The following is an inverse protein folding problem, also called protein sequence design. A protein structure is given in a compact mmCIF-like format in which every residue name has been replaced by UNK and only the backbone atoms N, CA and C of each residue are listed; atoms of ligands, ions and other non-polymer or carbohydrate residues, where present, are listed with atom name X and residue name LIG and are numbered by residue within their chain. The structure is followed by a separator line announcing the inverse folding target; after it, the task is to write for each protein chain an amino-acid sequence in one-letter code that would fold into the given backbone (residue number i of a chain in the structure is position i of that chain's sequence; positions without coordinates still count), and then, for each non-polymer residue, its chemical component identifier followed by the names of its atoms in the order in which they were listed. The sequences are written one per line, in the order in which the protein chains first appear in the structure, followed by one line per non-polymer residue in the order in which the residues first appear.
data_IF_129005879726
#
_entry.id   IF_129005879726
#
_cell.length_a   1.000
_cell.length_b   1.000
_cell.length_c   1.000
_cell.angle_alpha   90.00
_cell.angle_beta   90.00
_cell.angle_gamma   90.00
#
_symmetry.space_group_name_H-M   'P 1'
#
loop_
_entity.id
_entity.type
_entity.pdbx_description
1 polymer ?
#
# COMPACT_ATOMS: atom_id res chain seq x y z
N UNK A 1 17.64 46.85 -2.73
CA UNK A 1 16.61 46.34 -3.42
C UNK A 1 16.31 44.78 -2.69
N UNK A 2 15.73 44.78 -1.42
CA UNK A 2 15.55 43.41 -0.81
C UNK A 2 14.62 42.61 -1.88
N UNK A 3 14.89 41.25 -2.18
CA UNK A 3 14.45 40.35 -3.24
C UNK A 3 13.24 40.49 -1.92
N UNK A 4 12.24 40.46 -2.73
CA UNK A 4 10.61 39.31 -1.58
C UNK A 4 10.91 38.00 -1.79
N UNK A 5 11.34 37.32 -0.72
CA UNK A 5 11.11 35.70 -1.13
C UNK A 5 9.78 35.18 -1.79
N UNK A 6 9.78 34.50 -2.39
CA UNK A 6 8.41 33.74 -2.63
C UNK A 6 7.32 33.39 -1.37
N UNK A 7 6.28 33.61 -1.68
CA UNK A 7 5.48 34.13 -0.26
C UNK A 7 4.40 32.39 -0.98
N UNK A 8 4.30 31.59 -0.32
CA UNK A 8 3.35 30.47 -0.10
C UNK A 8 2.11 30.98 0.21
N UNK A 9 1.06 31.02 -1.22
CA UNK A 9 -0.19 30.93 -1.15
C UNK A 9 -0.82 29.62 -1.38
N UNK A 10 -1.66 29.23 -0.43
CA UNK A 10 -1.81 27.90 -0.86
C UNK A 10 -3.52 28.37 -1.42
N UNK A 11 -4.23 27.56 -2.28
CA UNK A 11 -5.78 28.03 -2.68
C UNK A 11 -6.23 27.16 -1.43
N UNK A 12 -6.18 26.19 -0.77
CA UNK A 12 -6.81 25.96 0.48
C UNK A 12 -5.89 26.31 1.79
N UNK A 13 -6.48 27.19 2.67
CA UNK A 13 -5.78 27.23 3.82
C UNK A 13 -5.73 26.35 4.94
N UNK A 14 -6.58 25.31 4.61
CA UNK A 14 -6.90 24.02 5.54
C UNK A 14 -5.58 23.48 5.67
N UNK A 15 -4.85 23.47 4.46
CA UNK A 15 -3.64 22.54 3.90
C UNK A 15 -2.52 22.89 4.39
N UNK A 16 -2.36 24.67 4.71
CA UNK A 16 -1.16 24.82 5.18
C UNK A 16 -0.41 24.67 6.22
N UNK A 17 -0.86 24.30 7.42
CA UNK A 17 -0.89 23.95 8.33
C UNK A 17 -0.08 22.47 8.18
N UNK A 18 -0.36 21.28 7.78
CA UNK A 18 -0.24 19.91 7.71
C UNK A 18 0.85 20.08 6.38
N UNK A 19 1.29 21.42 5.54
CA UNK A 19 2.00 21.47 4.67
C UNK A 19 3.60 21.86 5.49
N UNK A 20 3.40 22.92 5.68
CA UNK A 20 4.51 23.88 6.45
C UNK A 20 5.22 22.92 7.44
N UNK A 21 4.27 21.90 8.33
CA UNK A 21 5.16 20.88 9.44
C UNK A 21 5.80 20.11 8.62
N UNK A 22 5.32 19.38 7.75
CA UNK A 22 6.05 18.29 6.39
C UNK A 22 7.57 19.31 6.23
N UNK A 23 7.22 20.31 5.72
CA UNK A 23 8.30 20.83 4.77
C UNK A 23 9.50 21.41 6.18
N UNK A 24 9.06 21.67 7.09
CA UNK A 24 10.15 21.66 8.65
C UNK A 24 10.88 20.32 8.83
N UNK A 25 10.59 19.37 8.25
CA UNK A 25 11.16 18.29 8.87
C UNK A 25 12.19 17.37 7.23
N UNK A 26 11.46 18.43 6.32
CA UNK A 26 12.39 17.84 5.25
C UNK A 26 13.63 18.35 4.99
N UNK A 27 14.79 17.45 3.90
CA UNK A 27 15.96 18.30 3.68
C UNK A 27 16.25 18.57 2.47
N UNK A 28 16.86 19.50 1.78
CA UNK A 28 17.43 20.03 0.33
C UNK A 28 17.34 18.55 -0.14
N UNK A 29 17.25 18.39 -1.43
CA UNK A 29 17.78 17.38 -2.20
C UNK A 29 16.83 15.78 -1.65
N UNK A 30 15.85 16.00 -0.85
CA UNK A 30 14.76 14.75 -0.54
C UNK A 30 13.97 14.86 -1.98
N UNK A 31 13.70 13.71 -2.16
CA UNK A 31 12.28 13.13 -3.07
C UNK A 31 11.08 12.97 -2.15
N UNK A 32 9.98 13.33 -2.78
CA UNK A 32 8.76 13.47 -2.14
C UNK A 32 7.79 12.80 -3.32
N UNK A 33 7.36 11.58 -2.87
CA UNK A 33 6.13 11.05 -3.78
C UNK A 33 5.18 11.74 -3.07
N UNK A 34 4.21 11.62 -4.27
CA UNK A 34 2.57 12.42 -3.40
C UNK A 34 1.98 11.71 -2.63
N UNK A 35 1.91 9.86 -2.25
CA UNK A 35 1.59 9.06 -1.21
C UNK A 35 2.22 9.67 0.01
N UNK A 36 3.43 9.33 -0.45
CA UNK A 36 4.17 10.00 1.41
C UNK A 36 3.80 10.80 1.79
N UNK A 37 3.79 12.29 0.65
CA UNK A 37 2.79 14.06 1.24
C UNK A 37 1.55 13.60 2.13
N UNK A 38 0.66 13.02 0.88
CA UNK A 38 -0.48 12.80 1.52
C UNK A 38 -0.92 12.40 3.22
N UNK A 39 -0.02 11.27 2.70
CA UNK A 39 0.03 10.35 4.42
C UNK A 39 1.12 11.19 5.59
N UNK A 40 1.90 11.84 5.35
CA UNK A 40 2.56 12.57 6.19
C UNK A 40 2.06 13.73 6.69
N UNK A 41 0.90 14.57 5.94
CA UNK A 41 0.60 15.52 5.75
C UNK A 41 -1.16 15.15 6.17
N UNK A 42 -2.11 13.99 5.91
CA UNK A 42 -3.29 14.11 6.44
C UNK A 42 -3.98 14.68 5.44
N UNK A 43 -3.21 14.93 4.34
CA UNK A 43 -4.30 16.03 3.21
C UNK A 43 -4.71 14.58 1.89
N UNK A 44 -5.95 14.69 1.80
CA UNK A 44 -6.00 13.98 0.40
C UNK A 44 -5.48 13.97 -0.75
N UNK A 45 -5.33 12.51 -1.29
CA UNK A 45 -4.49 12.31 -2.68
C UNK A 45 -4.54 13.30 -3.83
N UNK A 46 -5.72 13.77 -4.16
CA UNK A 46 -6.18 14.88 -5.19
C UNK A 46 -5.39 16.20 -4.62
N UNK A 47 -6.15 16.61 -3.21
CA UNK A 47 -5.34 17.82 -2.76
C UNK A 47 -3.97 17.87 -2.85
N UNK A 48 -3.28 16.70 -2.39
CA UNK A 48 -1.76 16.69 -2.27
C UNK A 48 -0.88 16.99 -4.04
N UNK A 49 -1.40 16.42 -4.38
CA UNK A 49 -0.97 16.73 -5.71
C UNK A 49 -1.37 18.48 -6.09
N UNK A 50 -2.17 19.01 -6.17
CA UNK A 50 -2.56 20.54 -6.73
C UNK A 50 -1.39 21.07 -5.11
N UNK A 51 -0.98 20.75 -3.99
CA UNK A 51 -0.27 21.72 -3.24
C UNK A 51 1.32 21.25 -3.39
N UNK A 52 1.43 20.29 -3.80
CA UNK A 52 2.89 19.78 -4.58
C UNK A 52 3.42 20.40 -5.67
N UNK A 53 1.97 20.64 -6.78
CA UNK A 53 2.42 21.14 -8.00
C UNK A 53 2.48 23.02 -7.82
N UNK A 54 1.59 23.81 -6.50
CA UNK A 54 1.75 24.83 -6.10
C UNK A 54 3.28 25.70 -5.24
N UNK A 55 3.80 24.17 -4.49
CA UNK A 55 5.00 24.35 -4.12
C UNK A 55 6.15 23.99 -5.43
N UNK A 56 5.81 23.77 -6.25
CA UNK A 56 6.88 23.20 -7.43
C UNK A 56 6.71 24.59 -8.45
N UNK A 57 5.45 25.46 -8.38
CA UNK A 57 5.38 26.46 -9.19
C UNK A 57 6.36 27.63 -8.31
N UNK A 58 6.06 27.34 -7.05
CA UNK A 58 6.73 28.18 -5.93
C UNK A 58 8.25 28.41 -5.67
N UNK A 59 8.47 27.38 -6.50
CA UNK A 59 10.58 27.27 -6.93
C UNK A 59 10.50 26.21 -5.41
N UNK A 60 9.76 25.97 -4.68
CA UNK A 60 10.38 24.97 -3.11
C UNK A 60 10.63 23.67 -3.52
N UNK A 61 10.10 23.26 -4.71
CA UNK A 61 10.05 21.28 -5.25
C UNK A 61 10.34 21.52 -6.84
N UNK A 62 10.85 20.55 -7.57
CA UNK A 62 11.87 20.60 -8.85
C UNK A 62 10.29 19.00 -9.06
N UNK A 63 9.84 19.17 -10.10
CA UNK A 63 9.19 18.05 -10.56
C UNK A 63 10.05 17.11 -11.72
N UNK A 64 9.96 15.35 -11.12
CA UNK A 64 10.74 14.83 -11.57
C UNK A 64 9.87 13.60 -12.10
N UNK A 65 10.30 12.64 -12.49
CA UNK A 65 10.46 11.78 -13.00
C UNK A 65 10.92 10.20 -12.50
N UNK A 66 10.62 9.42 -11.33
CA UNK A 66 11.06 8.13 -11.09
C UNK A 66 10.93 6.77 -12.11
N UNK A 67 11.44 6.75 -12.76
CA UNK A 67 11.28 5.45 -13.57
C UNK A 67 11.73 4.36 -12.96
N UNK A 68 10.86 3.19 -13.54
CA UNK A 68 11.23 2.21 -12.17
C UNK A 68 11.04 0.99 -13.54
N UNK A 69 11.90 -0.36 -12.79
CA UNK A 69 11.59 -1.49 -13.79
C UNK A 69 10.20 -2.20 -13.87
N UNK A 70 9.86 -2.61 -15.01
CA UNK A 70 8.19 -3.39 -15.00
C UNK A 70 7.98 -4.47 -14.00
N UNK A 71 9.30 -5.14 -14.12
CA UNK A 71 9.32 -6.48 -13.85
C UNK A 71 9.36 -6.58 -12.46
N UNK A 72 10.24 -5.72 -11.76
CA UNK A 72 10.89 -5.50 -10.13
C UNK A 72 10.62 -4.18 -9.82
N UNK A 73 10.26 -3.57 -10.11
CA UNK A 73 9.96 -1.89 -9.06
C UNK A 73 11.35 -1.75 -9.23
N UNK A 74 11.88 -2.11 -9.06
CA UNK A 74 13.53 -1.48 -8.74
C UNK A 74 13.56 -0.03 -9.07
N UNK A 75 13.88 0.96 -8.48
CA UNK A 75 14.32 2.49 -8.97
C UNK A 75 15.28 2.67 -10.00
N UNK A 76 15.40 3.18 -11.37
CA UNK A 76 16.13 2.26 -12.54
C UNK A 76 17.19 3.81 -12.40
N UNK A 77 16.31 5.25 -12.49
CA UNK A 77 16.53 6.66 -12.68
C UNK A 77 15.82 7.37 -12.28
N UNK A 78 15.63 8.45 -12.18
CA UNK A 78 15.05 9.79 -11.87
C UNK A 78 15.11 10.52 -12.73
N UNK A 79 14.74 11.45 -13.59
CA UNK A 79 15.12 12.19 -14.38
C UNK A 79 13.96 13.46 -14.68
N UNK A 80 14.44 14.31 -15.33
CA UNK A 80 13.41 15.82 -15.70
C UNK A 80 12.51 15.39 -16.54
N UNK A 81 10.99 15.68 -16.50
CA UNK A 81 10.03 15.11 -17.53
C UNK A 81 10.56 15.26 -19.23
N UNK A 82 11.30 16.40 -19.21
CA UNK A 82 11.57 16.86 -20.57
C UNK A 82 12.98 15.94 -21.24
N UNK A 83 13.87 14.92 -20.27
CA UNK A 83 14.76 14.37 -20.31
C UNK A 83 13.90 12.67 -20.45
N UNK A 84 12.82 12.31 -20.35
CA UNK A 84 12.28 11.15 -19.91
C UNK A 84 12.17 10.97 -21.64
N UNK A 85 12.70 9.76 -22.12
CA UNK A 85 12.34 8.64 -23.44
C UNK A 85 11.62 7.57 -22.86
N UNK A 86 10.66 7.45 -23.79
CA UNK A 86 9.79 5.54 -23.64
C UNK A 86 11.04 4.84 -24.67
N UNK A 87 11.39 3.68 -23.61
CA UNK A 87 12.88 3.11 -24.11
C UNK A 87 12.92 2.32 -23.63
N UNK A 88 13.97 1.17 -23.79
CA UNK A 88 14.30 -0.24 -23.58
C UNK A 88 15.26 0.60 -22.65
N UNK A 89 15.22 0.20 -20.81
CA UNK A 89 16.01 -0.18 -20.16
C UNK A 89 16.72 -0.93 -19.29
N UNK A 90 18.08 -1.05 -19.02
CA UNK A 90 18.68 -2.42 -18.06
C UNK A 90 18.35 -2.16 -17.11
N UNK A 91 17.76 -3.39 -15.85
CA UNK A 91 17.71 -3.87 -14.85
C UNK A 91 18.23 -4.69 -14.30
N UNK A 92 19.61 -4.14 -13.70
CA UNK A 92 20.75 -5.01 -13.08
C UNK A 92 19.83 -5.87 -11.88
N UNK A 93 18.98 -5.80 -11.25
CA UNK A 93 18.36 -7.14 -10.24
C UNK A 93 17.70 -8.05 -11.24
N UNK A 94 16.96 -7.69 -12.23
CA UNK A 94 16.67 -8.46 -13.75
C UNK A 94 17.48 -9.49 -14.05
N UNK A 95 18.29 -8.55 -14.41
CA UNK A 95 19.81 -8.88 -15.82
C UNK A 95 19.30 -8.92 -16.83
N UNK A 96 18.39 -7.79 -17.09
CA UNK A 96 17.59 -7.96 -18.52
C UNK A 96 17.23 -6.63 -18.93
N UNK A 97 17.20 -6.19 -19.78
CA UNK A 97 16.75 -5.14 -20.73
C UNK A 97 15.28 -5.05 -20.76
N UNK A 98 13.88 -4.27 -20.40
CA UNK A 98 12.99 -4.61 -20.22
C UNK A 98 12.18 -2.91 -21.14
N UNK A 99 11.44 -3.12 -21.08
CA UNK A 99 10.63 -1.83 -22.09
C UNK A 99 9.72 -1.24 -21.04
N UNK A 100 10.29 0.17 -21.03
CA UNK A 100 9.32 1.36 -20.13
C UNK A 100 8.34 1.57 -21.15
N UNK A 101 7.35 1.95 -20.19
CA UNK A 101 6.12 2.12 -20.25
C UNK A 101 5.73 3.19 -19.64
N UNK A 102 4.59 3.99 -19.79
CA UNK A 102 4.25 4.92 -18.96
C UNK A 102 3.62 4.64 -17.46
N UNK A 103 3.19 3.05 -17.22
CA UNK A 103 2.73 2.80 -15.91
C UNK A 103 4.13 2.73 -14.89
N UNK A 104 4.92 2.85 -16.04
CA UNK A 104 6.66 2.32 -14.99
C UNK A 104 7.09 3.85 -14.30
N UNK A 105 6.39 4.72 -14.71
CA UNK A 105 6.96 6.09 -14.12
C UNK A 105 5.84 6.48 -13.22
N UNK A 106 6.79 6.62 -12.45
CA UNK A 106 5.80 7.87 -11.07
C UNK A 106 6.14 9.49 -10.97
N UNK A 107 5.74 10.23 -10.71
CA UNK A 107 5.68 12.04 -10.37
C UNK A 107 6.45 11.77 -9.00
N UNK A 108 7.77 12.18 -9.04
CA UNK A 108 8.15 12.58 -7.77
C UNK A 108 8.64 13.95 -7.56
N UNK A 109 8.70 14.73 -6.77
CA UNK A 109 8.86 16.10 -6.11
C UNK A 109 10.39 16.29 -5.42
N UNK A 110 11.49 17.00 -6.03
CA UNK A 110 12.58 17.09 -5.21
C UNK A 110 12.68 18.38 -4.66
N UNK A 111 13.09 18.56 -3.23
CA UNK A 111 13.35 19.46 -2.41
C UNK A 111 14.89 20.16 -3.01
N UNK A 112 14.50 21.07 -3.89
CA UNK A 112 15.74 22.39 -4.39
C UNK A 112 15.42 23.24 -3.38
N UNK A 113 14.86 23.87 -2.64
CA UNK A 113 14.75 25.54 -1.70
C UNK A 113 14.21 25.06 -0.65
N UNK A 114 14.42 24.26 0.40
CA UNK A 114 13.72 24.55 1.43
C UNK A 114 14.15 25.33 2.85
N UNK A 115 13.06 26.85 3.15
CA UNK A 115 13.82 28.11 4.15
C UNK A 115 12.92 27.62 5.12
N UNK A 116 11.97 26.71 5.27
CA UNK A 116 11.71 25.92 6.97
C UNK A 116 12.15 24.78 7.61
N UNK A 117 13.50 24.53 6.62
CA UNK A 117 13.97 23.52 6.97
C UNK A 117 14.77 23.96 8.37
N UNK A 118 14.58 23.41 9.51
CA UNK A 118 15.06 23.28 11.33
C UNK A 118 16.36 22.40 11.18
N UNK A 119 17.35 23.67 10.75
CA UNK A 119 18.71 23.27 11.22
C UNK A 119 19.62 24.11 10.28
N UNK A 120 19.09 25.57 9.73
CA UNK A 120 19.91 26.51 9.01
C UNK A 120 19.60 27.14 9.90
N UNK A 121 20.86 27.72 10.56
CA UNK A 121 20.45 29.47 11.09
C UNK A 121 20.40 30.93 9.87
N UNK A 122 18.79 30.39 9.80
CA UNK A 122 18.36 31.70 8.88
C UNK A 122 17.25 32.56 9.78
N UNK A 123 17.76 33.25 10.81
CA UNK A 123 16.68 34.50 11.58
C UNK A 123 15.99 35.08 10.18
N UNK A 124 14.92 34.46 10.31
CA UNK A 124 13.92 35.29 9.77
C UNK A 124 12.61 35.10 10.85
N UNK A 125 12.28 36.07 11.40
CA UNK A 125 11.50 36.44 12.29
C UNK A 125 10.18 35.99 11.68
N UNK A 126 9.66 34.51 12.19
CA UNK A 126 8.35 34.57 12.21
C UNK A 126 7.01 35.65 13.25
N UNK A 127 5.87 35.97 13.00
CA UNK A 127 4.99 36.38 14.08
C UNK A 127 4.49 35.60 14.70
N UNK A 128 5.05 35.80 16.10
CA UNK A 128 4.55 35.02 17.26
C UNK A 128 3.13 34.57 17.54
N UNK A 129 2.48 34.12 16.87
CA UNK A 129 1.03 33.13 17.51
C UNK A 129 1.79 31.95 17.76
N UNK A 130 2.22 31.74 18.94
CA UNK A 130 2.47 30.29 19.48
C UNK A 130 1.18 29.67 20.31
N UNK A 131 -0.07 29.05 19.54
CA UNK A 131 -0.85 28.23 19.88
C UNK A 131 -0.19 27.15 19.88
N UNK A 132 0.24 26.09 21.16
CA UNK A 132 1.18 24.98 21.21
C UNK A 132 0.76 24.48 19.91
N UNK A 133 1.62 23.92 18.72
CA UNK A 133 1.43 22.93 17.65
C UNK A 133 1.92 21.57 18.55
N UNK A 134 0.31 21.05 18.55
CA UNK A 134 0.49 19.51 19.30
C UNK A 134 1.67 18.86 18.53
N UNK A 135 2.52 18.47 18.42
CA UNK A 135 3.56 17.57 17.34
C UNK A 135 2.64 16.29 17.08
N UNK A 136 2.64 16.46 15.43
CA UNK A 136 1.90 15.21 15.19
C UNK A 136 2.48 13.97 14.78
N UNK A 137 2.31 13.29 15.68
CA UNK A 137 2.58 11.68 15.92
C UNK A 137 2.18 11.26 14.84
N UNK A 138 2.92 10.52 14.46
CA UNK A 138 1.80 9.21 13.30
C UNK A 138 1.46 7.93 14.18
N UNK A 139 2.25 7.82 15.07
CA UNK A 139 1.67 7.16 16.37
C UNK A 139 0.46 7.67 17.35
N UNK A 140 0.28 8.91 17.26
CA UNK A 140 -0.38 9.25 17.93
C UNK A 140 -1.76 9.42 17.01
N UNK A 141 -1.69 9.41 15.56
CA UNK A 141 -2.49 9.21 14.61
C UNK A 141 -3.21 7.71 14.96
N UNK A 142 -2.57 7.11 14.34
CA UNK A 142 -2.92 5.92 14.41
C UNK A 142 -3.75 5.36 15.48
N UNK A 143 -2.72 5.49 17.19
CA UNK A 143 -3.76 5.78 18.12
C UNK A 143 -4.87 6.17 18.44
N UNK A 144 -5.27 7.42 17.58
CA UNK A 144 -6.40 7.86 17.42
C UNK A 144 -7.57 7.59 15.95
N UNK A 145 -7.55 6.39 15.77
CA UNK A 145 -8.09 5.47 14.78
C UNK A 145 -7.85 6.29 13.54
N UNK A 146 -6.63 6.94 13.44
CA UNK A 146 -6.46 7.43 11.83
C UNK A 146 -5.95 6.76 10.97
N UNK A 147 -7.00 5.98 9.99
CA UNK A 147 -6.37 5.46 8.85
C UNK A 147 -5.84 5.62 7.53
N UNK A 148 -5.44 5.85 6.74
CA UNK A 148 -5.08 6.23 5.22
C UNK A 148 -5.65 5.07 4.47
N UNK A 149 -6.03 4.15 4.91
CA UNK A 149 -6.35 2.96 4.30
C UNK A 149 -7.78 3.33 3.41
N UNK A 150 -8.48 4.06 4.21
CA UNK A 150 -9.58 4.61 3.50
C UNK A 150 -9.32 5.13 2.20
N UNK A 151 -8.25 5.95 2.22
CA UNK A 151 -8.05 6.67 0.66
C UNK A 151 -7.38 5.54 -0.24
N UNK A 152 -6.70 4.76 -0.17
CA UNK A 152 -5.99 3.76 -0.63
C UNK A 152 -7.08 2.32 -1.20
N UNK A 153 -8.15 2.22 -0.40
CA UNK A 153 -9.64 1.43 -0.94
C UNK A 153 -10.52 2.05 -0.12
N UNK A 154 -11.15 2.34 -1.26
CA UNK A 154 -12.50 2.99 -1.24
C UNK A 154 -13.44 2.82 -2.70
N UNK A 155 -13.85 1.67 -3.07
CA UNK A 155 -14.81 1.59 -4.22
C UNK A 155 -15.55 2.20 -4.48
N UNK A 156 -16.34 2.87 -5.55
CA UNK A 156 -17.72 3.60 -5.94
C UNK A 156 -18.59 2.37 -5.66
N UNK A 157 -19.91 2.86 -5.47
CA UNK A 157 -21.18 2.05 -5.66
C UNK A 157 -20.80 0.96 -6.72
N UNK A 158 -20.91 1.59 -8.45
CA UNK A 158 -20.96 0.15 -9.04
C UNK A 158 -19.58 -0.31 -8.77
N UNK A 159 -18.47 -0.33 -8.83
CA UNK A 159 -17.35 -1.61 -7.94
C UNK A 159 -17.88 -1.95 -7.33
N UNK A 160 -18.68 -2.00 -6.23
CA UNK A 160 -19.48 -2.53 -4.91
C UNK A 160 -20.41 -3.77 -5.52
N UNK A 161 -21.13 -3.00 -6.49
CA UNK A 161 -22.64 -3.94 -7.49
C UNK A 161 -21.73 -4.96 -7.83
N UNK A 162 -20.11 -4.87 -8.37
CA UNK A 162 -20.02 -5.69 -9.44
C UNK A 162 -19.68 -6.42 -8.44
N UNK A 163 -18.48 -6.71 -7.17
CA UNK A 163 -18.34 -7.36 -6.41
C UNK A 163 -19.23 -7.90 -5.35
N UNK A 164 -20.27 -7.58 -5.14
CA UNK A 164 -21.54 -8.34 -4.99
C UNK A 164 -21.81 -9.35 -5.88
N UNK A 165 -22.15 -9.17 -6.97
CA UNK A 165 -22.07 -10.42 -7.67
C UNK A 165 -21.12 -11.58 -7.83
N UNK A 166 -19.92 -10.93 -8.23
CA UNK A 166 -18.63 -11.95 -7.83
C UNK A 166 -19.10 -12.76 -7.05
N UNK A 167 -19.31 -12.36 -5.48
CA UNK A 167 -19.15 -12.81 -4.62
C UNK A 167 -20.27 -13.52 -4.20
N UNK A 168 -21.61 -13.74 -4.69
CA UNK A 168 -22.85 -14.22 -4.68
C UNK A 168 -22.18 -15.47 -5.46
N UNK A 169 -21.63 -15.29 -6.81
CA UNK A 169 -21.23 -16.10 -7.73
C UNK A 169 -20.68 -17.21 -7.20
N UNK A 170 -19.46 -17.11 -6.51
CA UNK A 170 -18.62 -17.74 -5.77
C UNK A 170 -19.51 -19.34 -5.01
N UNK A 171 -20.91 -18.78 -4.24
CA UNK A 171 -22.00 -20.36 -3.39
C UNK A 171 -22.34 -20.93 -4.68
N UNK A 172 -22.81 -20.16 -6.09
CA UNK A 172 -23.58 -20.82 -6.83
C UNK A 172 -22.93 -22.12 -7.99
N UNK A 173 -23.91 -23.16 -7.83
CA UNK A 173 -23.27 -24.42 -8.60
C UNK A 173 -22.17 -23.90 -9.87
N UNK A 174 -21.33 -23.89 -9.92
CA UNK A 174 -20.62 -24.17 -11.55
C UNK A 174 -20.59 -25.53 -12.02
N UNK A 175 -20.68 -25.84 -13.25
CA UNK A 175 -20.73 -26.77 -14.20
C UNK A 175 -19.39 -27.75 -14.62
N UNK A 176 -18.06 -26.92 -13.49
CA UNK A 176 -17.53 -27.78 -13.80
C UNK A 176 -15.96 -27.26 -12.36
N UNK A 177 -15.47 -27.78 -12.13
CA UNK A 177 -14.64 -27.40 -11.03
C UNK A 177 -13.30 -26.29 -11.31
N UNK A 178 -13.08 -26.16 -12.76
CA UNK A 178 -12.00 -25.19 -12.95
C UNK A 178 -13.39 -23.81 -12.95
N UNK A 179 -14.07 -24.05 -13.29
CA UNK A 179 -15.38 -22.46 -12.87
C UNK A 179 -15.25 -22.33 -12.19
N UNK A 180 -15.16 -23.03 -10.78
CA UNK A 180 -15.76 -22.91 -9.59
C UNK A 180 -14.26 -22.45 -8.82
N UNK A 181 -12.87 -22.36 -9.31
CA UNK A 181 -11.94 -22.26 -8.94
C UNK A 181 -11.51 -20.58 -9.76
N UNK A 182 -11.98 -20.29 -10.99
CA UNK A 182 -11.97 -19.31 -11.96
C UNK A 182 -13.12 -18.15 -10.83
N UNK A 183 -14.33 -18.84 -10.84
CA UNK A 183 -14.90 -17.59 -10.18
C UNK A 183 -14.46 -16.89 -9.06
N UNK A 184 -13.35 -17.20 -8.20
CA UNK A 184 -12.99 -16.80 -6.97
C UNK A 184 -12.11 -16.31 -7.55
N UNK A 185 -10.93 -16.30 -7.97
CA UNK A 185 -9.71 -15.93 -8.52
C UNK A 185 -10.25 -14.57 -9.32
N UNK A 186 -11.24 -14.39 -10.00
CA UNK A 186 -11.83 -13.66 -10.87
C UNK A 186 -12.38 -12.17 -9.48
N UNK A 187 -13.10 -12.89 -8.85
CA UNK A 187 -13.77 -11.92 -7.63
C UNK A 187 -11.80 -11.04 -6.45
N UNK A 188 -11.38 -12.44 -6.43
CA UNK A 188 -9.84 -11.77 -5.66
C UNK A 188 -9.01 -10.57 -6.56
N UNK A 189 -9.32 -11.01 -8.40
CA UNK A 189 -8.59 -10.22 -8.97
C UNK A 189 -9.21 -8.86 -8.75
N UNK A 190 -10.47 -8.41 -8.96
CA UNK A 190 -11.27 -7.48 -8.93
C UNK A 190 -11.20 -6.94 -7.66
N UNK A 191 -11.10 -7.46 -6.50
CA UNK A 191 -11.26 -6.75 -5.25
C UNK A 191 -9.97 -6.31 -5.21
N UNK A 192 -8.87 -6.61 -5.34
CA UNK A 192 -7.20 -6.47 -5.39
C UNK A 192 -6.91 -5.05 -6.45
N UNK A 193 -7.34 -5.24 -7.49
CA UNK A 193 -7.48 -4.17 -8.58
C UNK A 193 -8.37 -2.88 -7.78
N UNK A 194 -8.97 -3.22 -6.97
CA UNK A 194 -9.98 -1.76 -6.61
C UNK A 194 -9.28 -0.89 -5.27
N UNK A 195 -7.93 -1.46 -5.00
CA UNK A 195 -6.99 -1.15 -4.51
C UNK A 195 -6.14 -0.11 -4.95
N UNK A 196 -6.51 1.67 -4.72
CA UNK A 196 -5.23 2.24 -5.59
C UNK A 196 -3.78 1.59 -5.23
N UNK A 197 -3.49 1.79 -6.24
CA UNK A 197 -1.59 1.37 -6.19
C UNK A 197 -1.23 0.16 -5.88
N UNK A 198 -2.42 -1.23 -6.43
CA UNK A 198 -1.87 -2.31 -6.33
C UNK A 198 -2.00 -2.82 -7.61
N UNK A 199 -1.43 -4.00 -8.45
CA UNK A 199 -1.43 -4.00 -9.57
C UNK A 199 -1.40 -5.20 -9.66
N UNK A 200 -2.33 -5.98 -9.64
CA UNK A 200 -2.81 -6.99 -9.60
C UNK A 200 -2.85 -8.05 -10.71
N UNK A 201 -2.38 -8.91 -11.03
CA UNK A 201 -2.21 -10.24 -12.34
C UNK A 201 -2.74 -11.35 -12.12
N UNK A 202 -3.51 -12.25 -12.66
CA UNK A 202 -3.95 -13.52 -12.66
C UNK A 202 -2.92 -14.62 -13.41
N UNK A 203 -2.82 -15.57 -12.80
CA UNK A 203 -2.24 -16.60 -13.17
C UNK A 203 -0.73 -16.40 -13.87
N UNK A 204 0.19 -15.40 -12.99
CA UNK A 204 1.21 -15.44 -12.89
C UNK A 204 2.38 -16.61 -12.92
N UNK A 205 3.37 -16.91 -13.13
CA UNK A 205 4.53 -17.57 -12.95
C UNK A 205 5.88 -17.14 -11.85
N UNK A 206 6.14 -17.66 -10.97
CA UNK A 206 7.25 -17.35 -10.59
C UNK A 206 7.69 -18.65 -10.45
N UNK A 207 9.15 -18.93 -11.16
CA UNK A 207 9.93 -20.24 -11.16
C UNK A 207 8.66 -21.06 -11.82
N UNK A 208 9.18 -22.03 -11.73
CA UNK A 208 8.17 -23.30 -11.85
C UNK A 208 6.82 -23.22 -11.15
N UNK A 209 6.51 -22.16 -10.37
CA UNK A 209 5.33 -22.28 -10.01
C UNK A 209 4.26 -21.26 -10.40
N UNK A 210 3.21 -21.80 -11.04
CA UNK A 210 2.06 -21.17 -11.20
C UNK A 210 1.30 -20.61 -9.75
N UNK A 211 0.91 -19.69 -10.19
CA UNK A 211 0.22 -17.96 -8.71
C UNK A 211 -0.64 -18.26 -9.23
N UNK A 212 -2.10 -18.24 -8.46
CA UNK A 212 -3.71 -17.78 -8.92
C UNK A 212 -3.60 -15.83 -9.06
N UNK A 213 -3.43 -15.24 -8.18
CA UNK A 213 -2.31 -14.05 -8.11
C UNK A 213 -1.43 -13.48 -7.70
N UNK A 214 -0.92 -12.57 -8.72
CA UNK A 214 0.23 -12.11 -8.17
C UNK A 214 0.33 -10.80 -8.01
N UNK A 215 0.64 -9.69 -7.00
CA UNK A 215 -0.04 -8.29 -6.28
C UNK A 215 1.41 -7.50 -6.69
N UNK A 216 1.65 -6.42 -7.00
CA UNK A 216 2.56 -5.45 -7.23
C UNK A 216 1.97 -4.51 -6.24
N UNK A 217 2.74 -3.98 -5.27
CA UNK A 217 2.59 -2.88 -4.19
C UNK A 217 2.82 -1.68 -4.35
N UNK A 218 2.53 -0.95 -5.17
CA UNK A 218 3.30 0.69 -5.41
C UNK A 218 2.99 1.47 -4.07
N UNK A 219 2.18 1.25 -3.18
CA UNK A 219 2.69 2.00 -1.89
C UNK A 219 3.52 2.02 -1.09
N UNK A 220 4.41 2.54 -1.31
CA UNK A 220 5.96 2.89 -0.60
C UNK A 220 5.16 3.70 -0.05
N UNK A 221 4.55 3.14 1.96
CA UNK A 221 4.88 3.69 3.34
C UNK A 221 5.96 3.25 4.14
N UNK A 222 7.12 3.98 3.99
CA UNK A 222 8.21 3.17 4.89
C UNK A 222 7.78 3.40 6.58
N UNK A 223 7.49 2.09 7.67
CA UNK A 223 7.24 2.32 8.80
C UNK A 223 5.48 2.29 9.13
N UNK A 224 4.83 2.03 8.07
CA UNK A 224 3.44 2.42 8.26
C UNK A 224 2.60 1.13 8.62
N UNK A 225 3.05 0.04 7.18
CA UNK A 225 2.33 -0.93 7.17
C UNK A 225 3.56 -1.93 6.95
N UNK A 226 2.63 -3.47 7.74
CA UNK A 226 3.74 -4.37 6.76
C UNK A 226 3.59 -4.86 4.70
N UNK A 227 2.43 -3.90 4.38
CA UNK A 227 2.25 -3.78 3.35
C UNK A 227 3.41 -2.86 2.46
N UNK A 228 3.14 -1.42 3.67
CA UNK A 228 4.44 -0.69 3.10
C UNK A 228 5.67 -1.44 2.66
N UNK A 229 6.66 -2.34 3.11
CA UNK A 229 7.42 -2.84 3.49
C UNK A 229 7.81 -4.16 2.62
N UNK A 230 6.36 -4.42 1.57
CA UNK A 230 6.11 -5.35 0.52
C UNK A 230 5.67 -5.15 -0.84
N UNK A 231 7.10 -5.23 -1.65
CA UNK A 231 6.91 -4.50 -3.05
C UNK A 231 6.08 -5.48 -3.99
N UNK A 232 6.00 -6.88 -3.43
CA UNK A 232 4.99 -7.76 -4.37
C UNK A 232 4.29 -8.65 -3.32
N UNK A 233 3.50 -9.61 -3.02
CA UNK A 233 2.84 -10.52 -2.76
C UNK A 233 2.10 -11.42 -3.60
N UNK A 234 1.92 -12.78 -3.09
CA UNK A 234 0.95 -13.69 -4.09
C UNK A 234 -0.44 -13.81 -2.95
N UNK A 235 -1.27 -14.75 -3.95
CA UNK A 235 -2.37 -14.57 -3.17
C UNK A 235 -2.88 -16.18 -4.16
N UNK A 236 -2.77 -17.07 -3.05
CA UNK A 236 -3.90 -18.17 -3.76
C UNK A 236 -4.99 -18.37 -3.53
N UNK A 237 -5.83 -19.00 -4.37
CA UNK A 237 -7.10 -19.15 -4.11
C UNK A 237 -7.87 -20.52 -4.04
N UNK A 238 -8.66 -20.37 -3.49
CA UNK A 238 -9.06 -21.64 -3.16
C UNK A 238 -11.08 -21.90 -2.19
N UNK A 239 -11.36 -22.27 -3.86
CA UNK A 239 -13.25 -22.69 -3.94
C UNK A 239 -13.28 -23.70 -3.73
N UNK A 240 -12.98 -24.43 -2.77
CA UNK A 240 -13.64 -25.86 -2.45
C UNK A 240 -14.44 -26.08 -1.25
N UNK A 241 -15.09 -27.21 -1.47
CA UNK A 241 -15.92 -27.45 -0.73
C UNK A 241 -15.91 -27.90 1.20
N UNK A 242 -14.28 -27.73 1.15
CA UNK A 242 -13.70 -27.32 2.63
C UNK A 242 -12.90 -26.64 2.96
N UNK A 243 -12.50 -26.70 4.19
CA UNK A 243 -11.61 -25.82 4.76
C UNK A 243 -10.29 -25.68 4.20
N UNK A 244 -9.24 -24.54 4.41
CA UNK A 244 -7.81 -24.83 3.30
C UNK A 244 -7.06 -25.63 4.65
N UNK A 245 -6.55 -26.73 4.21
CA UNK A 245 -5.74 -27.44 5.13
C UNK A 245 -3.83 -27.43 5.19
N UNK A 246 -3.07 -27.96 6.06
CA UNK A 246 -2.13 -27.19 6.23
C UNK A 246 -1.07 -27.65 4.83
N UNK A 247 -1.61 -28.19 4.11
CA UNK A 247 -0.84 -28.76 2.78
C UNK A 247 -0.88 -27.40 1.52
N UNK A 248 -2.08 -26.28 1.93
CA UNK A 248 -2.31 -24.87 1.08
C UNK A 248 -1.27 -24.02 1.61
N UNK A 249 -0.81 -24.21 3.14
CA UNK A 249 -0.16 -23.18 3.82
C UNK A 249 1.19 -23.73 3.35
N UNK A 250 1.71 -24.71 3.64
CA UNK A 250 3.05 -25.49 3.27
C UNK A 250 3.36 -25.05 1.82
N UNK A 251 2.13 -25.03 0.98
CA UNK A 251 2.84 -24.51 -0.36
C UNK A 251 3.11 -23.24 -0.67
N UNK A 252 2.01 -22.52 -0.52
CA UNK A 252 2.88 -20.92 -0.37
C UNK A 252 3.59 -20.53 0.24
N UNK A 253 4.20 -21.16 1.56
CA UNK A 253 5.65 -20.78 2.12
C UNK A 253 6.57 -21.15 1.21
N UNK A 254 6.27 -22.33 0.84
CA UNK A 254 7.21 -23.07 -0.02
C UNK A 254 7.54 -21.96 -0.94
N UNK A 255 6.36 -21.32 -2.06
CA UNK A 255 6.28 -20.61 -3.11
C UNK A 255 7.23 -19.45 -2.03
N UNK A 256 7.04 -18.78 -1.45
CA UNK A 256 7.33 -17.09 -0.52
C UNK A 256 8.96 -17.40 -0.09
N UNK A 257 9.32 -18.07 0.09
CA UNK A 257 10.49 -18.72 0.29
C UNK A 257 11.68 -18.47 -0.85
N UNK A 258 11.24 -19.60 -2.29
CA UNK A 258 11.38 -19.66 -3.11
C UNK A 258 11.89 -18.33 -3.99
N UNK A 259 10.56 -17.61 -4.30
CA UNK A 259 10.38 -16.58 -4.43
C UNK A 259 11.46 -15.08 -3.72
N UNK A 260 12.21 -15.28 -2.61
CA UNK A 260 12.15 -13.75 -1.88
C UNK A 260 11.25 -13.20 -1.24
N UNK A 261 9.59 -13.74 -1.17
CA UNK A 261 8.63 -12.76 -0.88
C UNK A 261 8.37 -12.83 0.37
N UNK A 262 8.23 -11.93 1.29
CA UNK A 262 7.85 -12.27 2.79
C UNK A 262 6.22 -11.94 3.08
N UNK A 263 5.01 -11.65 2.13
CA UNK A 263 4.14 -11.82 2.48
C UNK A 263 3.09 -13.04 1.34
N UNK A 264 2.28 -13.41 2.00
CA UNK A 264 1.06 -14.22 1.03
C UNK A 264 -0.46 -14.24 1.89
N UNK A 265 -1.65 -14.67 0.54
CA UNK A 265 -2.61 -14.95 1.11
C UNK A 265 -2.76 -15.92 0.56
N UNK A 266 -3.83 -16.77 1.37
CA UNK A 266 -4.86 -17.61 0.89
C UNK A 266 -6.34 -16.95 1.41
N UNK A 267 -7.13 -16.78 0.11
CA UNK A 267 -8.12 -16.95 0.00
C UNK A 267 -9.33 -17.94 -0.10
N UNK A 268 -9.77 -17.90 1.01
CA UNK A 268 -10.80 -19.29 0.46
C UNK A 268 -12.06 -19.19 0.66
N UNK A 269 -13.02 -19.88 0.55
CA UNK A 269 -14.11 -20.05 0.82
C UNK A 269 -14.72 -20.47 1.90
N UNK A 270 -13.83 -21.09 2.88
CA UNK A 270 -14.29 -21.81 4.38
C UNK A 270 -13.06 -20.95 4.90
N UNK A 271 -13.70 -20.63 6.28
CA UNK A 271 -12.37 -20.77 7.44
C UNK A 271 -11.87 -21.62 7.37
N UNK A 272 -10.33 -20.98 7.62
CA UNK A 272 -9.19 -22.09 7.68
C UNK A 272 -9.59 -22.46 9.56
N UNK A 273 -8.97 -23.50 10.10
CA UNK A 273 -8.89 -24.17 11.66
C UNK A 273 -8.01 -22.86 11.88
N UNK A 274 -8.14 -23.09 13.52
CA UNK A 274 -7.33 -21.59 13.98
C UNK A 274 -5.95 -22.46 14.59
N UNK A 275 -5.26 -23.89 13.95
CA UNK A 275 -4.21 -24.22 14.36
C UNK A 275 -3.40 -24.08 12.83
N UNK A 276 -3.96 -23.30 12.01
CA UNK A 276 -3.15 -22.88 10.87
C UNK A 276 -2.41 -21.36 11.28
N UNK A 277 -3.83 -20.73 11.82
CA UNK A 277 -2.90 -19.35 12.73
C UNK A 277 -1.90 -19.72 13.63
N UNK A 278 -1.82 -20.68 14.42
CA UNK A 278 -0.70 -21.37 15.14
C UNK A 278 0.72 -21.55 14.08
N UNK A 279 0.30 -22.49 13.07
CA UNK A 279 1.29 -22.48 12.27
C UNK A 279 1.82 -21.36 11.81
N UNK A 280 0.91 -20.33 11.01
CA UNK A 280 1.44 -19.30 10.54
C UNK A 280 2.23 -18.39 11.09
N UNK A 281 2.00 -18.46 12.62
CA UNK A 281 2.87 -17.88 13.57
C UNK A 281 4.29 -18.57 13.61
N UNK A 282 4.29 -19.54 13.99
CA UNK A 282 4.89 -20.10 13.52
C UNK A 282 6.56 -20.17 12.80
N UNK A 283 5.66 -20.44 11.81
CA UNK A 283 6.48 -19.61 9.97
C UNK A 283 7.15 -18.16 10.14
N UNK A 284 6.47 -17.12 11.07
CA UNK A 284 6.51 -16.07 11.09
C UNK A 284 8.00 -15.51 11.76
N UNK A 285 7.68 -16.79 13.44
CA UNK A 285 8.77 -16.78 14.01
C UNK A 285 10.17 -16.78 13.66
N UNK A 286 10.18 -18.14 12.62
CA UNK A 286 11.11 -18.73 12.10
C UNK A 286 11.82 -17.76 10.69
N UNK A 287 10.70 -17.61 9.61
CA UNK A 287 11.36 -17.16 8.37
C UNK A 287 10.89 -15.90 8.29
N UNK A 288 10.25 -15.03 9.31
CA UNK A 288 10.07 -13.80 8.87
C UNK A 288 8.95 -13.47 7.85
N UNK A 289 8.56 -14.57 7.61
CA UNK A 289 7.36 -14.73 6.42
C UNK A 289 5.87 -14.66 7.07
N UNK A 290 4.86 -13.44 6.49
CA UNK A 290 3.49 -13.41 7.09
C UNK A 290 2.35 -13.95 5.77
N UNK A 291 1.79 -14.92 6.55
CA UNK A 291 1.15 -15.32 5.71
C UNK A 291 -0.30 -15.45 6.93
N UNK A 292 -1.48 -14.96 5.54
CA UNK A 292 -2.76 -14.72 6.23
C UNK A 292 -3.97 -15.68 5.31
N UNK A 293 -4.97 -15.31 5.98
CA UNK A 293 -6.33 -16.58 5.40
C UNK A 293 -7.25 -15.14 5.54
N UNK A 294 -7.67 -14.82 3.68
CA UNK A 294 -8.81 -14.39 4.38
C UNK A 294 -10.24 -15.40 3.95
N UNK A 295 -11.36 -15.61 4.74
CA UNK A 295 -12.17 -16.48 4.09
C UNK A 295 -13.62 -15.54 3.60
N UNK A 296 -14.68 -16.80 3.64
CA UNK A 296 -15.84 -15.75 3.03
C UNK A 296 -16.75 -15.06 4.12
N UNK A 297 -16.18 -15.05 5.54
CA UNK A 297 -16.91 -14.08 6.41
C UNK A 297 -16.26 -12.56 6.35
N UNK A 298 -14.83 -12.69 6.06
CA UNK A 298 -14.14 -11.44 5.43
C UNK A 298 -14.37 -10.92 4.23
N UNK A 299 -14.39 -11.49 3.42
CA UNK A 299 -15.19 -11.02 1.80
C UNK A 299 -16.59 -10.40 2.08
N UNK A 300 -17.46 -11.03 3.06
CA UNK A 300 -18.62 -10.35 3.20
C UNK A 300 -18.22 -8.91 3.70
N UNK A 301 -17.58 -9.18 5.08
CA UNK A 301 -17.43 -7.76 5.79
C UNK A 301 -17.09 -6.73 4.85
N UNK A 302 -16.08 -7.19 4.09
CA UNK A 302 -15.37 -6.29 2.98
C UNK A 302 -16.50 -5.60 1.37
N UNK A 303 -17.25 -6.59 1.41
CA UNK A 303 -17.66 -6.53 0.11
C UNK A 303 -19.10 -6.33 0.58
N UNK A 304 -20.27 -6.66 1.20
CA UNK A 304 -21.50 -6.37 1.75
C UNK A 304 -21.44 -5.52 2.86
N UNK A 305 -20.60 -5.31 3.92
CA UNK A 305 -20.59 -4.57 4.68
C UNK A 305 -19.29 -3.13 4.69
N UNK A 306 -18.91 -3.14 3.65
CA UNK A 306 -18.12 -2.47 3.34
C UNK A 306 -16.86 -1.96 4.60
N UNK A 307 -16.46 -2.94 5.22
CA UNK A 307 -15.19 -2.63 6.13
C UNK A 307 -14.01 -2.55 4.60
N UNK A 308 -13.15 -1.48 5.51
CA UNK A 308 -11.96 -1.52 4.03
C UNK A 308 -11.06 -2.74 4.54
N UNK A 309 -10.86 -3.16 3.02
CA UNK A 309 -9.81 -4.23 2.31
C UNK A 309 -8.45 -4.19 3.21
N UNK A 310 -7.86 -3.46 3.59
CA UNK A 310 -6.15 -2.53 3.93
C UNK A 310 -6.67 -3.25 5.60
N UNK A 311 -7.73 -2.00 5.93
CA UNK A 311 -7.52 -2.88 7.72
C UNK A 311 -8.08 -4.04 7.86
N UNK A 312 -8.72 -4.70 7.20
CA UNK A 312 -8.97 -6.67 7.19
C UNK A 312 -7.73 -7.17 7.28
N UNK A 313 -6.41 -6.68 6.32
CA UNK A 313 -5.46 -7.68 6.08
C UNK A 313 -4.43 -6.78 7.38
N UNK A 314 -4.25 -5.78 7.76
CA UNK A 314 -3.83 -5.41 9.16
C UNK A 314 -4.07 -6.20 9.70
N UNK A 315 -5.81 -6.08 10.28
CA UNK A 315 -6.07 -6.86 11.19
C UNK A 315 -5.22 -8.35 11.32
N UNK A 316 -5.88 -9.10 10.39
CA UNK A 316 -4.98 -10.66 9.89
C UNK A 316 -3.44 -10.87 10.58
N UNK A 317 -2.76 -9.99 10.16
CA UNK A 317 -1.22 -9.88 9.87
C UNK A 317 -0.98 -9.35 11.64
N UNK A 318 -1.68 -8.63 12.27
CA UNK A 318 -1.61 -8.48 13.68
C UNK A 318 -2.00 -9.75 14.93
N UNK A 319 -3.23 -10.42 13.98
CA UNK A 319 -3.57 -11.75 14.59
C UNK A 319 -2.15 -12.82 14.41
N UNK A 320 -1.25 -12.69 13.25
CA UNK A 320 -0.58 -13.54 12.95
C UNK A 320 0.77 -13.62 13.86
N UNK A 321 1.09 -11.95 14.40
CA UNK A 321 2.10 -11.77 14.87
C UNK A 321 2.10 -11.41 16.16
N UNK A 322 1.18 -11.70 17.14
CA UNK A 322 0.95 -11.19 18.59
C UNK A 322 0.23 -12.71 18.90
N UNK A 323 0.43 -13.87 18.11
CA UNK A 323 -0.13 -14.95 18.59
C UNK A 323 -1.29 -15.24 19.24
N UNK A 324 -2.50 -14.46 18.61
CA UNK A 324 -3.44 -14.12 19.52
C UNK A 324 -4.39 -15.67 19.28
N UNK A 325 -3.66 -16.62 20.44
CA UNK A 325 -4.95 -17.49 20.99
C UNK A 325 -5.16 -17.63 22.34
N UNK A 326 -4.62 -16.32 23.12
CA UNK A 326 -4.99 -15.21 24.22
C UNK A 326 -6.20 -14.56 23.99
N UNK A 327 -7.11 -13.88 24.23
CA UNK A 327 -8.06 -13.48 24.06
C UNK A 327 -7.50 -11.69 23.89
N UNK A 328 -8.03 -11.28 22.78
CA UNK A 328 -7.26 -9.82 22.88
C UNK A 328 -7.92 -9.03 23.89
N UNK A 329 -8.63 -9.56 24.40
CA UNK A 329 -9.80 -8.85 25.51
C UNK A 329 -8.69 -8.52 26.89
N UNK A 330 -8.13 -9.69 26.78
CA UNK A 330 -7.23 -9.78 28.44
C UNK A 330 -6.17 -9.32 27.88
N UNK A 331 -6.02 -8.54 26.62
CA UNK A 331 -4.32 -7.82 26.79
C UNK A 331 -5.34 -5.90 26.62
N UNK A 332 -6.13 -5.56 26.90
CA UNK A 332 -6.71 -4.56 26.74
C UNK A 332 -6.35 -3.76 25.39
N UNK A 333 -5.75 -4.50 24.06
CA UNK A 333 -5.56 -3.83 22.82
C UNK A 333 -7.10 -3.48 22.00
N UNK A 334 -8.11 -3.85 22.39
CA UNK A 334 -9.20 -3.94 22.02
C UNK A 334 -10.50 -3.26 22.76
N UNK A 335 -10.33 -1.86 22.93
CA UNK A 335 -12.02 -1.92 23.40
C UNK A 335 -12.57 -0.95 21.89
N UNK A 336 -13.84 -2.12 21.84
CA UNK A 336 -14.68 -1.83 21.01
C UNK A 336 -15.51 -0.53 20.75
#
# INVERSE_FOLDING_TARGET
MMSSGPSLTFSNNANYQPTMKFLMNISAGSYITISNFAIKTGIDYSESVKVLEELSQGGFLEKMLAVRCPECGLLLEIVQPEDYAIGSQYCANCDTDSEITNDCVEVVFKVVNNPFATGQENKTTLPEHSSALKTFSLEAFLKNGGSFNREFFSPSDEKYDILTKQYENIFKPHKTTKDQGDSLEDLVLYLFSCCKHFSATKKARLGDNQIDCFVRNKMYIPGVSQLGTTDFFVIECKNEQSPPGIDYFNKLHSILIQSNLQFGIIVSKFRAAKTLNKFAHDIFLRDKIIMINLDSDDLKKIIIDRENLLECIERKIGEIKLDVTKDLKELGLFEV
#
